data_IF_945143766958
#
_entry.id   IF_945143766958
#
_cell.length_a   1.000
_cell.length_b   1.000
_cell.length_c   1.000
_cell.angle_alpha   90.00
_cell.angle_beta   90.00
_cell.angle_gamma   90.00
#
_symmetry.space_group_name_H-M   'P 1'
#
loop_
_entity.id
_entity.type
_entity.pdbx_description
1 polymer ?
#
# COMPACT_ATOMS: atom_id res chain seq x y z
N UNK A 1 -6.68 11.53 -9.56
CA UNK A 1 -5.98 10.58 -10.18
C UNK A 1 -4.52 9.83 -9.98
N UNK A 2 -4.57 8.66 -9.93
CA UNK A 2 -3.28 7.35 -9.24
C UNK A 2 -2.36 8.46 -10.46
N UNK A 3 -1.61 9.16 -10.10
CA UNK A 3 -0.50 9.73 -11.33
C UNK A 3 0.81 9.08 -10.94
N UNK A 4 0.73 7.63 -11.21
CA UNK A 4 1.85 6.59 -11.51
C UNK A 4 2.75 7.15 -12.42
N UNK A 5 3.85 8.20 -12.02
CA UNK A 5 5.09 8.21 -12.72
C UNK A 5 5.56 7.74 -13.12
N UNK A 6 6.41 7.55 -14.35
CA UNK A 6 7.39 6.42 -15.05
C UNK A 6 8.43 5.98 -14.01
N UNK A 7 8.72 6.59 -13.06
CA UNK A 7 10.11 6.34 -11.82
C UNK A 7 9.27 6.24 -10.51
N UNK A 8 8.08 5.77 -10.43
CA UNK A 8 7.23 5.86 -9.15
C UNK A 8 7.28 3.98 -8.48
N UNK A 9 8.35 4.00 -7.75
CA UNK A 9 8.48 2.45 -6.80
C UNK A 9 7.39 2.32 -5.96
N UNK A 10 7.46 0.92 -6.19
CA UNK A 10 6.04 0.17 -6.14
C UNK A 10 6.55 -1.04 -4.84
N UNK A 11 5.92 -0.64 -3.30
CA UNK A 11 6.47 -1.19 -2.20
C UNK A 11 5.28 -1.91 -1.87
N UNK A 12 5.53 -3.57 -2.20
CA UNK A 12 4.45 -4.32 -1.14
C UNK A 12 4.55 -4.48 -0.01
N UNK A 13 3.65 -4.53 0.80
CA UNK A 13 3.90 -5.12 2.48
C UNK A 13 3.20 -6.75 2.38
N UNK A 14 4.35 -7.30 2.87
CA UNK A 14 4.15 -9.06 2.50
C UNK A 14 3.34 -9.45 4.04
N UNK A 15 3.46 -8.45 5.05
CA UNK A 15 3.52 -9.29 6.52
C UNK A 15 1.27 -9.37 6.44
N UNK A 16 0.92 -9.38 7.57
CA UNK A 16 -0.57 -8.95 7.89
C UNK A 16 -0.47 -7.93 8.35
N UNK A 17 -1.98 -7.09 7.12
CA UNK A 17 -2.02 -6.13 7.64
C UNK A 17 -3.32 -5.66 8.22
N UNK A 18 -3.69 -5.06 9.69
CA UNK A 18 -4.93 -4.71 9.43
C UNK A 18 -5.11 -3.68 8.64
N UNK A 19 -5.66 -3.44 7.85
CA UNK A 19 -6.65 -2.76 7.03
C UNK A 19 -7.65 -1.57 7.49
N UNK A 20 -7.59 -1.72 8.88
CA UNK A 20 -8.71 -0.26 9.81
C UNK A 20 -8.03 0.84 9.61
N UNK A 21 -6.02 0.39 9.98
CA UNK A 21 -5.59 1.99 9.78
C UNK A 21 -6.15 2.66 8.53
N UNK A 22 -5.77 3.92 8.99
CA UNK A 22 -5.60 4.69 7.81
C UNK A 22 -4.70 5.75 7.79
N UNK A 23 -4.70 6.65 7.39
CA UNK A 23 -3.15 7.36 6.97
C UNK A 23 -1.79 7.71 7.52
N UNK A 24 -1.84 7.58 9.36
CA UNK A 24 -1.40 8.04 10.37
C UNK A 24 -0.33 6.41 10.09
N UNK A 25 -1.16 5.53 10.76
CA UNK A 25 -1.50 3.90 10.88
C UNK A 25 -0.43 3.71 9.68
N UNK A 26 -0.83 3.67 8.50
CA UNK A 26 -0.04 3.50 7.50
C UNK A 26 1.45 3.57 7.54
N UNK A 27 1.44 5.03 7.32
CA UNK A 27 2.70 5.85 7.66
C UNK A 27 3.79 5.08 8.75
N UNK A 28 3.47 5.35 9.50
CA UNK A 28 3.86 4.10 10.42
C UNK A 28 4.65 2.51 10.36
N UNK A 29 3.82 2.17 9.32
CA UNK A 29 4.10 1.39 8.91
C UNK A 29 5.44 1.45 7.81
N UNK A 30 4.75 2.31 6.87
CA UNK A 30 6.21 2.46 5.79
C UNK A 30 7.43 3.00 6.52
N UNK A 31 7.15 3.87 7.25
CA UNK A 31 8.46 4.19 7.95
C UNK A 31 9.31 3.03 9.19
N UNK A 32 8.44 2.22 9.85
CA UNK A 32 9.44 1.35 10.66
C UNK A 32 9.69 0.20 9.67
N UNK A 33 9.65 -0.22 8.95
CA UNK A 33 9.02 -1.81 8.34
C UNK A 33 10.28 -1.40 6.76
N UNK A 34 9.68 -0.25 6.07
CA UNK A 34 10.31 -0.02 4.65
C UNK A 34 11.47 1.14 5.21
N UNK A 35 11.17 1.57 5.84
CA UNK A 35 12.48 2.64 6.08
C UNK A 35 12.56 3.73 5.38
N UNK A 36 11.11 4.19 4.69
CA UNK A 36 11.22 4.79 3.44
C UNK A 36 10.21 5.76 4.10
N UNK A 37 10.09 7.00 2.98
CA UNK A 37 9.73 8.23 3.24
C UNK A 37 8.46 8.09 2.76
N UNK A 38 6.81 7.92 3.11
CA UNK A 38 5.45 8.28 2.63
C UNK A 38 5.24 9.03 1.56
N UNK A 39 5.99 10.13 1.64
CA UNK A 39 5.97 11.35 0.87
C UNK A 39 6.93 11.52 -0.14
N UNK A 40 7.31 10.48 -0.78
CA UNK A 40 8.09 10.27 -1.46
C UNK A 40 7.51 10.15 -3.14
N UNK A 41 6.58 10.27 -3.66
CA UNK A 41 5.34 10.07 -4.48
C UNK A 41 5.75 8.42 -5.23
N UNK A 42 5.92 7.60 -3.90
CA UNK A 42 6.34 5.77 -4.39
C UNK A 42 4.95 5.54 -3.87
N UNK A 43 4.08 4.32 -4.40
CA UNK A 43 3.18 3.62 -4.03
C UNK A 43 3.75 2.59 -2.61
N UNK A 44 2.57 2.41 -1.73
CA UNK A 44 2.72 1.56 -0.67
C UNK A 44 1.66 0.75 -0.73
N UNK A 45 1.30 -0.82 -1.31
CA UNK A 45 0.42 -1.65 -1.04
C UNK A 45 0.16 -2.60 0.41
N UNK A 46 -0.75 -2.58 0.77
CA UNK A 46 -1.36 -3.20 1.78
C UNK A 46 -2.37 -4.02 1.42
N UNK A 47 -2.31 -5.55 2.13
CA UNK A 47 -3.38 -6.44 2.08
C UNK A 47 -3.73 -6.99 3.23
N UNK A 48 -4.85 -7.13 3.24
CA UNK A 48 -5.57 -7.87 4.64
C UNK A 48 -5.02 -9.21 4.86
N UNK A 49 -5.10 -9.79 5.42
CA UNK A 49 -5.29 -11.10 6.04
C UNK A 49 -5.59 -12.07 5.28
N UNK A 50 -7.11 -11.48 4.68
CA UNK A 50 -7.98 -12.56 3.58
C UNK A 50 -7.97 -12.48 2.61
N UNK A 51 -6.73 -11.83 1.99
CA UNK A 51 -6.23 -10.87 0.66
C UNK A 51 -7.26 -10.65 0.12
N UNK A 52 -8.69 -10.41 0.10
CA UNK A 52 -9.51 -9.80 -0.98
C UNK A 52 -9.73 -8.15 -0.57
N UNK A 53 -9.10 -7.76 0.21
CA UNK A 53 -9.01 -6.47 0.46
C UNK A 53 -7.51 -5.83 -0.29
N UNK A 54 -7.58 -4.16 -0.40
CA UNK A 54 -6.18 -4.03 -0.46
C UNK A 54 -6.08 -2.55 -0.81
N UNK A 55 -5.40 -2.03 0.11
CA UNK A 55 -5.31 -0.24 -0.02
C UNK A 55 -3.68 0.05 -0.70
N UNK A 56 -3.56 1.41 -1.90
CA UNK A 56 -2.63 1.76 -1.87
C UNK A 56 -2.71 3.24 -0.86
N UNK A 57 -1.46 3.61 -0.45
CA UNK A 57 -1.52 4.65 0.50
C UNK A 57 0.19 5.28 -0.67
N UNK A 58 -0.36 6.53 -1.07
CA UNK A 58 0.68 7.13 -1.68
C UNK A 58 0.62 8.84 -1.35
N UNK A 59 1.78 9.90 -1.19
CA UNK A 59 1.78 10.82 -1.47
C UNK A 59 1.00 11.44 -2.88
N UNK A 60 -0.12 12.35 -3.39
CA UNK A 60 -0.18 13.20 -4.57
C UNK A 60 -0.27 14.31 -3.71
N UNK A 61 -0.04 15.04 -4.96
CA UNK A 61 0.57 16.30 -5.13
C UNK A 61 0.82 17.47 -3.92
N UNK A 62 -0.46 17.12 -3.19
CA UNK A 62 -1.03 18.44 -1.74
C UNK A 62 -1.22 17.36 -1.02
N UNK A 63 -1.08 16.12 -0.59
CA UNK A 63 -1.67 15.42 0.09
C UNK A 63 -1.69 13.71 0.06
N UNK A 64 -1.79 13.57 1.54
CA UNK A 64 -1.96 11.55 1.46
C UNK A 64 -3.15 11.42 0.76
N UNK A 65 -2.71 10.13 -0.28
CA UNK A 65 -4.04 9.63 -0.46
C UNK A 65 -4.43 7.93 -0.46
N UNK A 66 -5.53 7.78 -0.22
CA UNK A 66 -5.47 6.01 0.39
C UNK A 66 -6.89 5.55 -1.28
N UNK A 67 -6.24 4.59 -2.05
CA UNK A 67 -7.05 4.23 -2.78
C UNK A 67 -7.57 2.64 -2.07
N UNK A 68 -9.20 2.13 -1.81
CA UNK A 68 -9.30 1.16 -1.07
C UNK A 68 -10.19 0.81 -2.12
N UNK A 69 -9.89 -0.89 -1.97
CA UNK A 69 -10.94 -1.56 -2.83
C UNK A 69 -11.09 -3.25 -2.22
N UNK A 70 -12.12 -3.60 -2.44
CA UNK A 70 -12.74 -4.88 -2.08
C UNK A 70 -13.20 -6.22 -2.96
N UNK A 71 -12.74 -6.95 -3.04
CA UNK A 71 -13.38 -8.42 -4.14
C UNK A 71 -14.40 -8.50 -3.77
N UNK A 72 -16.14 -8.54 -4.47
CA UNK A 72 -17.15 -9.71 -3.44
C UNK A 72 -16.60 -10.85 -3.99
N UNK A 73 -15.85 -11.25 -4.69
CA UNK A 73 -15.65 -12.95 -4.88
C UNK A 73 -13.83 -12.95 -4.99
N UNK A 74 -13.16 -14.09 -4.77
CA UNK A 74 -11.98 -14.40 -4.79
C UNK A 74 -11.02 -13.77 -3.62
N UNK A 75 -9.46 -13.93 -3.99
CA UNK A 75 -8.58 -13.32 -3.40
C UNK A 75 -7.24 -12.61 -4.45
N UNK A 76 -6.73 -11.62 -4.18
CA UNK A 76 -5.64 -10.44 -4.89
C UNK A 76 -4.31 -11.59 -5.00
N UNK A 77 -3.99 -12.25 -5.68
CA UNK A 77 -2.77 -13.00 -5.88
C UNK A 77 -1.31 -12.81 -5.76
N UNK A 78 -0.68 -12.68 -4.64
CA UNK A 78 0.65 -11.74 -3.70
C UNK A 78 1.60 -12.65 -4.65
N UNK A 79 2.64 -11.53 -4.83
CA UNK A 79 3.90 -12.18 -5.86
C UNK A 79 4.30 -12.86 -4.29
N UNK A 80 4.94 -14.01 -4.78
CA UNK A 80 6.12 -14.93 -4.00
C UNK A 80 7.16 -13.81 -4.28
N UNK A 81 7.83 -13.67 -3.39
CA UNK A 81 9.70 -13.16 -3.50
C UNK A 81 10.51 -14.27 -3.78
N UNK A 82 11.62 -13.86 -4.93
CA UNK A 82 12.11 -14.92 -5.43
C UNK A 82 13.31 -15.31 -4.00
N UNK A 83 13.26 -16.54 -3.37
CA UNK A 83 14.05 -16.82 -2.24
C UNK A 83 15.56 -16.60 -2.59
#
# INVERSE_FOLDING_TARGET
>A
MLALTGNSRIYLYRMRCDLRKSFDGLCGIIRDHFREDPLSGSLFVFVNKRENMVKLLYWDRDGLAIWFKRLEMGRFKIPKGDD
#
